data_IF_887613262557
#
_entry.id   IF_887613262557
#
_cell.length_a   1.000
_cell.length_b   1.000
_cell.length_c   1.000
_cell.angle_alpha   90.00
_cell.angle_beta   90.00
_cell.angle_gamma   90.00
#
_symmetry.space_group_name_H-M   'P 1'
#
loop_
_entity.id
_entity.type
_entity.pdbx_description
1 polymer ?
#
# COMPACT_ATOMS: atom_id res chain seq x y z
N UNK A 1 -27.85 5.79 5.47
CA UNK A 1 -26.42 5.60 4.37
C UNK A 1 -26.36 7.70 4.98
N UNK A 2 -25.42 8.18 5.41
CA UNK A 2 -24.88 9.35 5.57
C UNK A 2 -24.93 9.62 4.27
N UNK A 3 -24.69 10.69 3.55
CA UNK A 3 -24.73 11.65 2.25
C UNK A 3 -23.21 11.92 2.31
N UNK A 4 -22.56 11.56 1.11
CA UNK A 4 -21.64 12.07 0.81
C UNK A 4 -20.69 12.97 1.08
N UNK A 5 -19.72 13.36 1.88
CA UNK A 5 -19.11 15.37 2.27
C UNK A 5 -18.40 15.31 1.50
N UNK A 6 -18.63 16.26 0.34
CA UNK A 6 -17.99 16.48 -0.99
C UNK A 6 -16.77 17.47 -0.05
N UNK A 7 -15.47 17.44 -0.50
CA UNK A 7 -14.34 18.47 0.09
C UNK A 7 -13.72 18.91 -1.29
N UNK A 8 -12.75 19.84 -1.25
CA UNK A 8 -12.29 20.45 -2.24
C UNK A 8 -11.52 19.71 -3.59
N UNK A 9 -11.06 18.34 -2.89
CA UNK A 9 -10.12 17.47 -4.21
C UNK A 9 -11.02 16.84 -5.40
N UNK A 10 -10.57 17.36 -6.46
CA UNK A 10 -11.60 16.87 -7.90
C UNK A 10 -11.39 15.14 -7.59
N UNK A 11 -10.36 14.93 -7.34
CA UNK A 11 -10.10 13.22 -7.34
C UNK A 11 -11.02 12.70 -6.23
N UNK A 12 -10.86 13.23 -5.21
CA UNK A 12 -11.44 12.22 -4.01
C UNK A 12 -13.08 12.56 -4.11
N UNK A 13 -13.98 13.92 -4.61
CA UNK A 13 -15.20 13.72 -5.14
C UNK A 13 -15.40 13.12 -5.97
N UNK A 14 -15.01 12.74 -7.32
CA UNK A 14 -15.08 11.67 -8.29
C UNK A 14 -15.08 10.28 -8.04
N UNK A 15 -14.56 10.05 -7.23
CA UNK A 15 -14.38 9.10 -6.37
C UNK A 15 -15.57 8.81 -5.69
N UNK A 16 -15.41 9.46 -5.02
CA UNK A 16 -16.87 9.41 -3.83
C UNK A 16 -18.51 9.07 -4.49
N UNK A 17 -18.32 10.24 -5.72
CA UNK A 17 -19.21 10.20 -6.86
C UNK A 17 -19.28 8.56 -7.43
N UNK A 18 -18.30 7.92 -7.61
CA UNK A 18 -18.64 6.33 -8.52
C UNK A 18 -18.40 5.07 -6.92
N UNK A 19 -18.69 5.53 -6.06
CA UNK A 19 -18.81 4.78 -4.77
C UNK A 19 -19.30 3.56 -4.52
N UNK A 20 -20.63 3.66 -5.74
CA UNK A 20 -21.62 2.93 -5.44
C UNK A 20 -21.44 2.21 -6.93
N UNK A 21 -20.36 1.90 -7.39
CA UNK A 21 -20.60 1.44 -8.75
C UNK A 21 -20.02 -0.14 -8.40
N UNK A 22 -20.48 -1.42 -9.23
CA UNK A 22 -19.60 -2.50 -8.71
C UNK A 22 -18.74 -3.17 -9.69
N UNK A 23 -18.05 -2.30 -10.31
CA UNK A 23 -16.81 -2.55 -11.34
C UNK A 23 -15.59 -2.56 -10.29
N UNK A 24 -14.53 -2.95 -10.70
CA UNK A 24 -13.26 -3.06 -9.93
C UNK A 24 -12.67 -1.46 -10.42
N UNK A 25 -11.73 -1.12 -9.90
CA UNK A 25 -10.80 0.24 -10.04
C UNK A 25 -10.63 0.37 -11.44
N UNK A 26 -10.08 -0.27 -11.99
CA UNK A 26 -9.45 -0.68 -13.20
C UNK A 26 -10.40 -0.30 -14.37
N UNK A 27 -11.90 -0.80 -14.50
CA UNK A 27 -12.59 -0.92 -15.25
C UNK A 27 -13.73 0.34 -15.03
N UNK A 28 -13.63 0.70 -13.66
CA UNK A 28 -14.08 2.34 -13.68
C UNK A 28 -13.15 3.41 -14.36
N UNK A 29 -12.00 2.85 -13.70
CA UNK A 29 -10.80 3.93 -14.62
C UNK A 29 -10.81 4.49 -16.05
N UNK A 30 -11.16 3.06 -16.92
CA UNK A 30 -11.40 3.13 -17.95
C UNK A 30 -12.61 3.68 -18.66
N UNK A 31 -13.81 3.77 -17.82
CA UNK A 31 -14.73 4.02 -18.02
C UNK A 31 -14.73 6.00 -18.17
N UNK A 32 -14.33 6.28 -16.89
CA UNK A 32 -14.03 7.42 -16.72
C UNK A 32 -13.06 8.26 -18.13
N UNK A 33 -12.28 7.23 -18.05
CA UNK A 33 -11.06 7.57 -19.25
C UNK A 33 -12.26 8.10 -20.28
N UNK A 34 -12.94 7.14 -20.85
CA UNK A 34 -13.61 7.46 -21.93
C UNK A 34 -14.51 8.13 -21.91
N UNK A 35 -15.19 8.59 -20.82
CA UNK A 35 -16.25 9.77 -20.40
C UNK A 35 -15.62 11.44 -20.08
N UNK A 36 -14.78 11.32 -19.95
CA UNK A 36 -14.50 12.13 -19.44
C UNK A 36 -12.66 12.70 -19.90
N UNK A 37 -12.07 12.27 -20.75
CA UNK A 37 -10.81 12.09 -21.00
C UNK A 37 -9.86 12.63 -20.08
N UNK A 38 -9.88 11.67 -18.94
CA UNK A 38 -8.88 12.20 -17.68
C UNK A 38 -7.63 11.56 -18.21
N UNK A 39 -6.93 12.66 -17.83
CA UNK A 39 -4.90 12.33 -17.57
C UNK A 39 -4.64 10.89 -16.82
N UNK A 40 -4.17 10.59 -16.76
CA UNK A 40 -3.42 8.67 -16.04
C UNK A 40 -3.61 9.02 -14.95
N UNK A 41 -3.01 10.01 -14.41
CA UNK A 41 -2.39 10.13 -13.11
C UNK A 41 -4.13 10.09 -12.01
N UNK A 42 -5.03 11.65 -12.07
CA UNK A 42 -6.10 11.45 -11.54
C UNK A 42 -6.75 9.55 -11.69
N UNK A 43 -6.93 9.32 -13.03
CA UNK A 43 -7.61 7.79 -13.10
C UNK A 43 -7.30 6.59 -11.78
N UNK A 44 -5.82 6.76 -11.89
CA UNK A 44 -4.93 5.95 -11.11
C UNK A 44 -5.19 6.13 -9.53
N UNK A 45 -5.24 7.47 -9.62
CA UNK A 45 -5.90 7.65 -7.78
C UNK A 45 -7.25 7.42 -7.76
N UNK A 46 -8.36 7.54 -8.44
CA UNK A 46 -9.62 6.93 -8.74
C UNK A 46 -9.83 5.16 -8.63
N UNK A 47 -8.90 4.91 -9.57
CA UNK A 47 -9.07 3.26 -9.33
C UNK A 47 -8.86 3.22 -7.98
N UNK A 48 -7.54 3.04 -7.32
CA UNK A 48 -7.34 2.35 -5.64
C UNK A 48 -8.05 3.28 -4.56
N UNK A 49 -8.79 4.63 -5.08
CA UNK A 49 -9.46 4.98 -4.06
C UNK A 49 -10.99 3.94 -3.89
N UNK A 50 -11.28 3.37 -5.16
CA UNK A 50 -12.26 2.55 -5.18
C UNK A 50 -11.82 1.19 -5.10
N UNK A 51 -10.61 0.77 -5.06
CA UNK A 51 -10.51 -0.31 -4.67
C UNK A 51 -9.65 -0.71 -2.97
N UNK A 52 -9.37 0.36 -2.58
CA UNK A 52 -9.63 0.76 -1.04
C UNK A 52 -10.36 0.90 -0.38
N UNK A 53 -11.86 1.14 -0.98
CA UNK A 53 -13.12 1.98 0.09
C UNK A 53 -13.44 1.01 1.18
N UNK A 54 -12.92 -0.17 1.08
CA UNK A 54 -13.19 -1.18 2.19
C UNK A 54 -12.22 -1.43 3.08
N UNK A 55 -11.10 -0.85 2.98
CA UNK A 55 -9.72 -1.18 3.44
C UNK A 55 -10.07 -0.65 4.53
N UNK A 56 -9.13 -1.67 5.79
CA UNK A 56 -8.91 -1.46 7.11
C UNK A 56 -8.34 -0.22 7.42
N UNK A 57 -9.17 0.51 8.26
CA UNK A 57 -8.41 1.90 8.91
C UNK A 57 -7.52 1.57 10.06
N UNK A 58 -6.70 0.23 10.32
CA UNK A 58 -6.07 0.03 11.76
C UNK A 58 -5.19 0.94 11.89
N UNK A 59 -4.90 0.95 13.65
CA UNK A 59 -3.91 2.29 14.14
C UNK A 59 -2.61 1.72 14.41
N UNK A 60 -2.73 0.21 14.40
CA UNK A 60 -1.84 -0.40 14.03
C UNK A 60 0.05 -0.21 13.32
N UNK A 61 0.64 0.26 14.16
CA UNK A 61 2.37 0.80 14.05
C UNK A 61 2.95 -0.16 12.31
N UNK A 62 2.52 -1.45 12.62
CA UNK A 62 3.27 -2.06 11.06
C UNK A 62 2.44 -1.67 10.12
N UNK A 63 0.78 -1.62 9.98
CA UNK A 63 -0.18 -1.39 9.05
C UNK A 63 0.33 0.23 8.59
N UNK A 64 0.70 1.34 9.56
CA UNK A 64 0.62 2.67 9.20
C UNK A 64 2.14 2.67 8.90
N UNK A 65 2.97 2.16 8.63
CA UNK A 65 4.33 2.22 8.10
C UNK A 65 4.48 1.47 6.74
N UNK A 66 3.84 0.54 6.93
CA UNK A 66 3.02 -0.10 5.37
C UNK A 66 2.52 0.73 4.61
N UNK A 67 1.69 1.74 4.95
CA UNK A 67 0.41 2.36 4.31
C UNK A 67 1.77 3.80 3.88
N UNK A 68 2.35 4.14 4.79
CA UNK A 68 3.11 5.40 4.36
C UNK A 68 4.57 5.12 3.72
N UNK A 69 5.14 3.91 3.45
CA UNK A 69 5.96 3.31 2.57
C UNK A 69 5.27 3.06 1.12
N UNK A 70 3.97 2.12 1.13
CA UNK A 70 3.34 2.13 -0.24
C UNK A 70 3.07 3.10 -1.15
N UNK A 71 2.39 4.18 -0.44
CA UNK A 71 1.61 4.97 -1.03
C UNK A 71 2.24 6.49 -1.07
N UNK A 72 2.45 6.80 -2.49
CA UNK A 72 2.85 8.69 -2.47
C UNK A 72 1.68 9.16 -1.26
N UNK A 73 2.31 10.22 -0.86
CA UNK A 73 1.73 11.27 0.10
C UNK A 73 0.24 11.98 -0.53
N UNK A 74 0.44 11.98 -1.65
CA UNK A 74 -1.11 12.76 -2.06
C UNK A 74 -1.95 11.44 -2.15
N UNK A 75 -1.61 10.21 -2.23
CA UNK A 75 -2.59 9.17 -2.11
C UNK A 75 -3.06 8.97 -0.56
N UNK A 76 -1.66 9.30 0.15
CA UNK A 76 -2.54 8.86 1.82
C UNK A 76 -3.45 10.15 1.85
N UNK A 77 -3.23 11.15 1.65
CA UNK A 77 -4.81 12.48 2.08
C UNK A 77 -5.71 12.15 1.46
N UNK A 78 -5.72 11.33 -0.10
CA UNK A 78 -6.51 10.85 -0.74
C UNK A 78 -7.40 10.28 -0.31
N UNK A 79 -6.39 9.12 0.42
CA UNK A 79 -7.51 8.22 0.94
C UNK A 79 -8.32 8.28 2.68
N UNK A 80 -7.59 8.94 3.21
CA UNK A 80 -8.28 9.34 4.66
C UNK A 80 -9.46 10.39 3.87
N UNK A 81 -9.58 10.87 3.25
CA UNK A 81 -10.34 12.54 3.13
C UNK A 81 -11.53 11.47 2.01
N UNK A 82 -11.24 10.41 1.41
CA UNK A 82 -12.37 9.66 0.35
C UNK A 82 -12.97 9.42 1.66
N UNK A 83 -11.99 8.24 2.87
CA UNK A 83 -12.92 7.72 3.93
C UNK A 83 -13.23 8.31 4.96
N UNK A 84 -13.00 9.62 5.29
CA UNK A 84 -13.92 10.39 5.70
C UNK A 84 -15.30 11.00 5.41
N UNK A 85 -15.06 10.96 3.88
CA UNK A 85 -16.35 11.53 2.80
C UNK A 85 -17.09 10.60 2.78
N UNK A 86 -17.00 9.34 2.91
CA UNK A 86 -17.67 7.85 3.31
C UNK A 86 -18.71 7.72 4.35
N UNK A 87 -18.30 8.99 5.03
CA UNK A 87 -18.43 8.37 6.45
C UNK A 87 -18.31 7.55 7.90
N UNK A 88 -16.63 7.22 7.41
CA UNK A 88 -16.29 6.63 8.31
C UNK A 88 -15.49 6.83 9.43
N UNK A 89 -15.11 6.37 10.27
CA UNK A 89 -14.18 7.09 11.80
C UNK A 89 -12.82 6.73 11.27
N UNK A 90 -12.19 7.90 10.73
CA UNK A 90 -10.66 8.01 10.50
C UNK A 90 -9.48 8.96 11.84
N UNK A 91 -10.90 9.38 12.94
CA UNK A 91 -10.30 9.85 13.62
C UNK A 91 -9.17 9.27 14.23
N UNK A 92 -8.77 8.40 15.08
CA UNK A 92 -7.61 7.12 15.51
C UNK A 92 -6.54 6.65 14.30
N UNK A 93 -6.97 6.63 13.32
CA UNK A 93 -6.13 6.42 11.76
C UNK A 93 -5.33 7.78 11.85
N UNK A 94 -5.93 8.76 11.53
CA UNK A 94 -5.03 10.08 11.44
C UNK A 94 -4.06 10.57 12.99
N UNK A 95 -4.67 9.93 13.77
CA UNK A 95 -4.24 10.78 14.79
C UNK A 95 -2.50 9.63 14.78
N UNK A 96 -2.73 8.44 14.73
CA UNK A 96 -1.97 7.60 14.67
C UNK A 96 -1.00 7.78 13.93
N UNK A 97 -1.29 8.57 12.27
CA UNK A 97 -0.63 8.33 11.43
C UNK A 97 0.53 10.05 11.60
N UNK A 98 -0.35 10.57 12.06
CA UNK A 98 0.46 11.69 12.46
C UNK A 98 1.26 11.55 13.43
N UNK A 99 1.61 10.96 14.31
CA UNK A 99 2.62 10.34 15.35
C UNK A 99 3.37 9.77 15.23
N UNK A 100 3.14 8.66 13.73
CA UNK A 100 4.50 7.85 13.49
C UNK A 100 5.08 8.34 13.22
N UNK A 101 6.86 7.94 13.97
CA UNK A 101 8.01 8.28 13.44
C UNK A 101 8.50 7.82 11.92
N UNK A 102 9.50 8.93 11.72
CA UNK A 102 10.11 8.12 10.45
C UNK A 102 10.56 6.81 10.59
N UNK A 103 10.86 5.91 9.07
CA UNK A 103 11.59 5.07 9.04
C UNK A 103 12.90 5.27 9.49
N UNK A 104 13.79 4.34 10.32
CA UNK A 104 15.27 4.52 10.77
C UNK A 104 15.84 4.48 9.32
N UNK A 105 16.01 3.52 8.82
CA UNK A 105 17.02 3.04 7.89
C UNK A 105 16.00 3.83 6.32
N UNK A 106 14.64 4.74 6.52
CA UNK A 106 14.53 4.97 5.34
C UNK A 106 13.32 3.91 4.40
N UNK A 107 12.99 4.26 3.22
CA UNK A 107 12.21 3.24 2.66
C UNK A 107 13.16 2.42 2.01
N UNK A 108 14.07 2.17 1.80
CA UNK A 108 15.28 1.32 0.65
C UNK A 108 15.14 0.46 1.16
N UNK A 109 14.96 -0.89 0.39
CA UNK A 109 15.61 -2.58 0.39
C UNK A 109 16.91 -2.39 1.54
N UNK A 110 16.91 -2.75 2.21
CA UNK A 110 18.15 -2.99 3.06
C UNK A 110 18.87 -4.25 2.54
N UNK A 111 18.49 -5.28 1.67
CA UNK A 111 18.99 -6.41 1.13
C UNK A 111 19.13 -6.49 -0.14
N UNK A 112 19.90 -6.71 -0.82
CA UNK A 112 19.94 -6.83 -2.38
C UNK A 112 20.38 -8.20 -2.85
N UNK A 113 20.15 -8.48 -4.27
CA UNK A 113 19.56 -9.61 -4.85
C UNK A 113 21.25 -10.21 -4.51
N UNK A 114 22.39 -9.97 -4.62
CA UNK A 114 23.38 -10.65 -4.37
C UNK A 114 23.35 -11.23 -2.81
N UNK A 115 23.18 -10.60 -1.92
CA UNK A 115 22.81 -11.17 -0.53
C UNK A 115 21.57 -11.93 -0.21
N UNK A 116 20.79 -11.93 -1.16
CA UNK A 116 19.80 -13.24 -1.13
C UNK A 116 20.34 -14.39 -1.85
N UNK A 117 21.35 -14.15 -3.18
CA UNK A 117 21.98 -15.25 -3.82
C UNK A 117 22.77 -16.12 -2.51
N UNK A 118 23.45 -15.07 -1.84
CA UNK A 118 24.52 -15.87 -0.92
C UNK A 118 24.06 -16.46 -0.34
N UNK A 119 22.94 -15.90 0.87
CA UNK A 119 21.84 -16.71 1.62
C UNK A 119 21.14 -17.22 1.76
N UNK A 120 20.55 -17.88 0.24
CA UNK A 120 19.72 -18.34 -0.03
C UNK A 120 19.97 -19.65 -1.23
N UNK A 121 20.86 -19.15 -1.87
CA UNK A 121 21.02 -19.98 -2.78
C UNK A 121 20.35 -20.04 -4.49
N UNK A 122 19.74 -18.96 -4.10
CA UNK A 122 18.32 -19.26 -5.46
C UNK A 122 19.02 -18.15 -6.20
N UNK A 123 18.82 -18.84 -7.35
CA UNK A 123 18.94 -17.93 -8.67
C UNK A 123 18.43 -16.24 -9.00
N UNK A 124 18.90 -15.45 -9.90
CA UNK A 124 18.03 -14.51 -9.92
C UNK A 124 16.78 -15.08 -10.75
N UNK A 125 16.05 -14.04 -10.64
CA UNK A 125 14.43 -14.84 -11.05
C UNK A 125 13.15 -13.83 -10.45
N UNK A 126 12.21 -14.09 -10.85
CA UNK A 126 10.81 -13.90 -10.36
C UNK A 126 10.86 -14.31 -8.87
N UNK A 127 11.05 -16.02 -8.75
CA UNK A 127 10.87 -16.20 -6.94
C UNK A 127 11.66 -15.14 -6.11
N UNK A 128 13.09 -15.10 -6.33
CA UNK A 128 14.14 -14.33 -6.04
C UNK A 128 13.69 -12.59 -5.22
N UNK A 129 12.89 -12.19 -6.76
CA UNK A 129 12.26 -11.09 -7.06
C UNK A 129 10.89 -10.69 -5.56
N UNK A 130 10.14 -11.78 -5.78
CA UNK A 130 8.98 -12.17 -4.78
C UNK A 130 10.35 -11.97 -3.22
N UNK A 131 10.69 -12.66 -2.76
CA UNK A 131 11.54 -12.83 -1.28
C UNK A 131 12.02 -11.20 -1.41
N UNK A 132 12.49 -10.89 -2.34
CA UNK A 132 13.05 -9.54 -1.61
C UNK A 132 11.82 -8.49 -1.42
N UNK A 133 10.31 -9.01 -2.31
CA UNK A 133 9.59 -7.72 -1.58
C UNK A 133 8.91 -8.04 -0.36
N UNK A 134 8.90 -9.42 -0.25
CA UNK A 134 8.64 -9.68 1.31
C UNK A 134 9.36 -9.61 2.39
N UNK A 135 10.79 -9.31 2.23
CA UNK A 135 11.62 -8.78 3.20
C UNK A 135 11.31 -7.45 3.38
N UNK A 136 11.35 -7.15 2.32
CA UNK A 136 10.92 -5.33 1.84
C UNK A 136 9.69 -4.83 3.08
N UNK A 137 9.20 -5.59 2.81
CA UNK A 137 7.67 -5.22 3.38
C UNK A 137 7.91 -5.88 4.70
N UNK A 138 8.15 -6.82 5.55
CA UNK A 138 8.23 -7.23 7.09
C UNK A 138 9.51 -5.94 7.59
N UNK A 139 10.64 -5.68 6.54
CA UNK A 139 11.88 -4.54 7.03
C UNK A 139 10.93 -3.36 7.61
N UNK A 140 10.07 -2.79 6.32
CA UNK A 140 9.01 -1.88 6.58
C UNK A 140 8.55 -1.25 8.33
N UNK A 141 7.50 -2.77 8.12
CA UNK A 141 6.45 -2.98 8.78
C UNK A 141 6.61 -3.23 10.54
N UNK A 142 8.54 -3.65 10.63
CA UNK A 142 8.67 -3.87 11.82
C UNK A 142 10.16 -2.76 12.06
N UNK A 143 10.18 -2.10 11.42
CA UNK A 143 11.29 -0.66 11.48
C UNK A 143 13.04 -1.72 11.21
N UNK A 144 13.19 -2.29 10.61
CA UNK A 144 14.66 -3.30 10.72
C UNK A 144 15.41 -2.06 10.27
N UNK A 145 16.81 -2.40 11.28
CA UNK A 145 17.71 -1.16 10.88
C UNK A 145 18.91 -1.81 9.95
N UNK A 146 19.35 -2.89 9.97
CA UNK A 146 20.38 -3.57 9.24
C UNK A 146 19.71 -4.78 8.62
N UNK A 147 21.00 -4.80 7.75
CA UNK A 147 20.85 -5.77 6.77
C UNK A 147 21.14 -7.21 7.02
N UNK A 148 21.70 -7.89 8.19
CA UNK A 148 21.72 -8.99 9.30
C UNK A 148 20.24 -9.23 9.62
N UNK A 149 19.28 -8.28 10.35
CA UNK A 149 18.15 -8.29 10.87
C UNK A 149 17.26 -8.53 9.73
N UNK A 150 17.11 -7.98 8.54
CA UNK A 150 16.51 -8.32 7.72
C UNK A 150 16.45 -9.75 6.82
N UNK A 151 17.88 -10.44 6.94
CA UNK A 151 18.46 -11.82 6.45
C UNK A 151 18.08 -12.44 7.51
N UNK A 152 17.80 -12.11 8.98
CA UNK A 152 17.03 -13.40 9.88
C UNK A 152 16.04 -13.80 9.46
N UNK A 153 15.17 -13.19 8.91
CA UNK A 153 13.87 -13.00 8.68
C UNK A 153 13.66 -14.36 7.92
N UNK A 154 14.45 -14.75 6.90
CA UNK A 154 14.66 -15.95 6.05
C UNK A 154 14.37 -17.21 7.22
N UNK A 155 14.79 -17.60 8.52
CA UNK A 155 14.37 -18.52 9.62
C UNK A 155 13.08 -18.38 9.91
N UNK A 156 12.40 -17.26 9.76
CA UNK A 156 10.81 -17.10 10.50
C UNK A 156 10.19 -16.82 9.32
N UNK A 157 10.28 -16.61 7.70
CA UNK A 157 9.95 -17.00 7.02
C UNK A 157 9.63 -18.19 6.04
N UNK A 158 8.01 -19.07 5.93
CA UNK A 158 7.52 -20.06 4.79
C UNK A 158 8.52 -19.70 3.80
N UNK A 159 9.67 -19.27 3.17
CA UNK A 159 9.98 -18.95 1.86
C UNK A 159 9.89 -20.36 0.79
N UNK A 160 10.69 -21.27 1.80
CA UNK A 160 11.34 -22.54 1.17
C UNK A 160 10.42 -23.56 0.70
N UNK A 161 8.87 -23.45 1.23
CA UNK A 161 7.68 -24.51 1.27
C UNK A 161 6.66 -23.80 0.80
N UNK A 162 6.45 -23.02 0.50
CA UNK A 162 5.42 -21.88 0.18
C UNK A 162 5.45 -21.61 -1.34
N UNK A 163 4.54 -21.23 -2.24
CA UNK A 163 4.45 -21.10 -3.43
C UNK A 163 4.44 -18.88 -3.36
N UNK A 164 5.56 -18.66 -3.82
CA UNK A 164 6.24 -17.30 -4.49
C UNK A 164 4.98 -16.48 -4.97
N UNK A 165 4.02 -17.42 -5.49
CA UNK A 165 3.02 -16.11 -6.63
C UNK A 165 2.31 -15.66 -5.40
N UNK A 166 2.18 -16.34 -4.37
CA UNK A 166 1.44 -15.57 -3.06
C UNK A 166 2.20 -14.44 -2.14
N UNK A 167 3.76 -14.66 -1.87
CA UNK A 167 3.86 -13.56 -0.87
C UNK A 167 3.81 -12.44 -1.60
N UNK A 168 3.75 -11.65 -0.14
CA UNK A 168 3.04 -10.38 -0.09
C UNK A 168 4.40 -9.77 -0.19
N UNK A 169 3.76 -8.51 -1.09
CA UNK A 169 4.77 -7.57 -1.19
C UNK A 169 4.82 -6.44 -0.59
N UNK A 170 5.62 -5.42 -0.68
CA UNK A 170 5.05 -4.03 0.00
C UNK A 170 4.02 -3.26 -0.47
N UNK A 171 3.00 -3.22 -0.32
CA UNK A 171 1.42 -2.54 -1.27
C UNK A 171 0.69 -2.33 -0.08
N UNK A 172 -0.12 -1.44 -0.14
CA UNK A 172 -1.50 -1.53 0.42
C UNK A 172 -2.49 -1.32 -0.34
N UNK A 173 -4.14 -1.44 0.28
CA UNK A 173 -4.01 -2.44 1.17
C UNK A 173 -3.33 -3.47 1.35
#
# INVERSE_FOLDING_TARGET
TAEPAFGSDFVVNLAMLCSAEDDDGDALAEKLREALALAKGPLMAISFLHDAASASLLAEIGSLRRFKAALPEAWQEFFVSYSEGLGRDVGEFRSALSSLEALGPGNEPLVDGNMLMDATGLEPGPRMGRLKGWLHRVQVERDLSSSDEVLSLLRELDWNDSDHEEWPALSWP
#
